data_IF_410191496113
#
_entry.id   IF_410191496113
#
_cell.length_a   1.000
_cell.length_b   1.000
_cell.length_c   1.000
_cell.angle_alpha   90.00
_cell.angle_beta   90.00
_cell.angle_gamma   90.00
#
_symmetry.space_group_name_H-M   'P 1'
#
loop_
_entity.id
_entity.type
_entity.pdbx_description
1 polymer ?
#
# COMPACT_ATOMS: atom_id res chain seq x y z
N UNK A 1 14.02 -17.58 -7.26
CA UNK A 1 14.18 -17.46 -5.65
C UNK A 1 15.34 -18.51 -5.10
N UNK A 2 15.97 -17.79 -4.17
CA UNK A 2 16.70 -18.45 -4.20
C UNK A 2 17.43 -19.42 -2.51
N UNK A 3 16.85 -18.66 -1.86
CA UNK A 3 16.55 -18.89 -0.31
C UNK A 3 15.59 -19.06 0.64
N UNK A 4 14.25 -19.51 -0.32
CA UNK A 4 13.31 -20.22 0.67
C UNK A 4 12.16 -19.04 1.43
N UNK A 5 12.98 -18.24 2.02
CA UNK A 5 12.42 -17.62 3.00
C UNK A 5 11.28 -16.66 2.67
N UNK A 6 10.39 -17.16 3.88
CA UNK A 6 8.84 -16.57 3.85
C UNK A 6 9.06 -14.64 4.15
N UNK A 7 8.27 -14.20 3.12
CA UNK A 7 8.46 -12.53 3.15
C UNK A 7 7.25 -12.05 4.22
N UNK A 8 7.22 -11.19 4.85
CA UNK A 8 5.87 -10.59 5.44
C UNK A 8 5.29 -9.70 4.49
N UNK A 9 3.95 -10.09 4.87
CA UNK A 9 3.25 -9.12 4.04
C UNK A 9 1.63 -8.67 4.75
N UNK A 10 1.46 -7.36 4.11
CA UNK A 10 0.68 -6.74 4.55
C UNK A 10 -0.11 -6.21 3.30
N UNK A 11 -1.35 -5.29 4.54
CA UNK A 11 -2.13 -4.41 2.58
C UNK A 11 -1.67 -3.33 2.16
N UNK A 12 -2.46 -3.00 1.28
CA UNK A 12 -1.59 -2.00 0.17
C UNK A 12 -1.63 -0.82 0.70
N UNK A 13 -0.74 0.36 0.72
CA UNK A 13 -0.90 1.56 1.59
C UNK A 13 -0.56 2.01 0.45
N UNK A 14 -1.83 3.27 0.45
CA UNK A 14 -1.59 4.54 -0.12
C UNK A 14 -0.65 5.25 0.02
N UNK A 15 -0.33 5.71 1.80
CA UNK A 15 0.36 6.84 2.14
C UNK A 15 1.58 6.56 1.26
N UNK A 16 2.24 5.12 1.06
CA UNK A 16 3.34 5.07 0.75
C UNK A 16 3.44 5.50 -0.73
N UNK A 17 2.39 4.86 -1.05
CA UNK A 17 2.27 4.84 -2.78
C UNK A 17 2.49 6.04 -3.13
N UNK A 18 1.94 7.23 -2.18
CA UNK A 18 1.33 8.77 -2.83
C UNK A 18 3.03 9.46 -2.36
N UNK A 19 3.79 8.41 -1.25
CA UNK A 19 5.21 9.40 -1.25
C UNK A 19 5.91 9.08 -2.09
N UNK A 20 5.54 7.88 -2.82
CA UNK A 20 6.64 7.29 -3.80
C UNK A 20 6.61 8.38 -5.09
N UNK A 21 5.16 8.36 -5.67
CA UNK A 21 4.73 9.48 -6.86
C UNK A 21 5.45 10.62 -6.46
N UNK A 22 5.32 11.35 -5.10
CA UNK A 22 5.76 12.89 -5.26
C UNK A 22 7.10 12.81 -5.57
N UNK A 23 7.99 11.58 -4.80
CA UNK A 23 9.63 11.59 -5.10
C UNK A 23 9.61 11.32 -6.55
N UNK A 24 9.49 10.28 -6.96
CA UNK A 24 9.79 9.45 -8.63
C UNK A 24 8.67 10.35 -9.30
N UNK A 25 8.00 11.42 -9.32
CA UNK A 25 7.33 11.55 -10.86
C UNK A 25 6.76 10.52 -11.00
N UNK A 26 5.97 9.54 -10.54
CA UNK A 26 4.86 8.55 -11.05
C UNK A 26 3.73 9.51 -12.00
N UNK A 27 3.58 8.99 -13.05
CA UNK A 27 2.33 9.25 -13.82
C UNK A 27 1.62 8.20 -13.76
N UNK A 28 2.00 7.23 -13.94
CA UNK A 28 1.11 6.07 -13.96
C UNK A 28 1.33 4.54 -12.94
N UNK A 29 0.47 3.89 -12.43
CA UNK A 29 0.69 2.74 -11.47
C UNK A 29 0.03 1.31 -12.38
N UNK A 30 0.98 -0.03 -12.35
CA UNK A 30 1.13 -1.07 -12.48
C UNK A 30 0.12 -1.76 -11.00
N UNK A 31 -0.94 -2.11 -11.13
CA UNK A 31 -1.12 -2.89 -9.95
C UNK A 31 -1.49 -4.51 -10.38
N UNK A 32 0.06 -5.16 -9.62
CA UNK A 32 0.43 -6.50 -9.69
C UNK A 32 -0.52 -7.38 -8.55
N UNK A 33 -0.64 -8.75 -9.43
CA UNK A 33 -0.80 -10.07 -8.06
C UNK A 33 -2.63 -9.55 -7.27
N UNK A 34 -3.52 -8.76 -8.24
CA UNK A 34 -4.80 -8.45 -7.48
C UNK A 34 -6.13 -9.72 -7.58
N UNK A 35 -5.45 -10.57 -8.20
CA UNK A 35 -5.67 -12.32 -7.91
C UNK A 35 -6.10 -12.68 -6.37
N UNK A 36 -5.13 -12.34 -5.76
CA UNK A 36 -4.59 -12.76 -4.53
C UNK A 36 -5.47 -12.25 -3.35
N UNK A 37 -6.09 -10.98 -3.79
CA UNK A 37 -7.56 -10.72 -3.09
C UNK A 37 -8.37 -10.78 -3.57
N UNK A 38 -8.86 -12.02 -4.31
CA UNK A 38 -10.19 -12.29 -5.17
C UNK A 38 -11.28 -13.18 -3.63
N UNK A 39 -10.81 -13.46 -2.96
CA UNK A 39 -11.77 -13.83 -2.25
C UNK A 39 -12.12 -13.71 -1.13
N UNK A 40 -11.66 -12.08 -0.83
CA UNK A 40 -12.46 -11.42 0.11
C UNK A 40 -13.44 -10.69 -0.31
N UNK A 41 -14.43 -10.50 0.94
CA UNK A 41 -15.76 -9.67 0.74
C UNK A 41 -15.25 -8.32 0.82
N UNK A 42 -14.38 -7.80 1.55
CA UNK A 42 -13.87 -6.33 1.52
C UNK A 42 -12.24 -6.58 2.19
N UNK A 43 -11.53 -5.72 1.33
CA UNK A 43 -9.81 -5.32 1.16
C UNK A 43 -10.02 -4.29 1.99
N UNK A 44 -9.45 -4.08 2.95
CA UNK A 44 -7.98 -2.95 3.21
C UNK A 44 -7.43 -2.06 2.76
N UNK A 45 -7.63 -1.10 3.04
CA UNK A 45 -6.28 -0.01 1.89
C UNK A 45 -5.78 0.83 3.10
N UNK A 46 -4.71 0.65 3.31
CA UNK A 46 -3.90 2.05 4.28
C UNK A 46 -4.52 3.38 3.96
N UNK A 47 -5.18 4.15 4.05
CA UNK A 47 -5.18 5.36 3.62
C UNK A 47 -5.14 7.04 5.15
N UNK A 48 -4.09 6.57 5.50
CA UNK A 48 -3.63 7.23 6.54
C UNK A 48 -2.83 6.46 8.10
N UNK A 49 -2.57 7.35 8.58
CA UNK A 49 -1.48 6.89 9.65
C UNK A 49 -2.06 7.31 11.13
N UNK A 50 -2.58 6.94 12.25
CA UNK A 50 -2.49 7.40 13.63
C UNK A 50 -0.76 7.43 14.14
N UNK A 51 0.08 8.55 14.56
CA UNK A 51 0.46 8.52 15.12
C UNK A 51 0.11 9.90 15.91
N UNK A 52 0.84 9.53 18.01
CA UNK A 52 0.17 10.42 18.83
C UNK A 52 -1.23 11.05 18.69
N UNK A 53 -1.79 9.72 18.37
CA UNK A 53 -3.59 10.16 18.32
C UNK A 53 -4.47 11.45 17.07
N UNK A 54 -3.00 11.76 16.30
CA UNK A 54 -3.20 12.64 15.08
C UNK A 54 -3.45 11.54 14.03
N UNK A 55 -4.14 11.89 13.18
CA UNK A 55 -4.14 11.15 11.96
C UNK A 55 -3.53 11.87 11.12
N UNK A 56 -2.34 11.30 10.07
CA UNK A 56 -1.57 11.62 9.24
C UNK A 56 -2.76 11.88 8.16
N UNK A 57 -2.97 12.94 7.18
CA UNK A 57 -3.90 13.70 6.24
C UNK A 57 -2.74 13.60 4.92
N UNK A 58 -3.87 12.25 4.26
CA UNK A 58 -3.09 12.37 3.04
C UNK A 58 -3.92 13.93 2.11
N UNK A 59 -4.56 14.57 2.64
CA UNK A 59 -5.01 15.58 2.21
C UNK A 59 -3.76 16.93 1.24
N UNK A 60 -3.99 17.22 0.18
CA UNK A 60 -5.25 17.19 -1.21
C UNK A 60 -4.44 16.73 -2.45
#
# INVERSE_FOLDING_TARGET
MTTGRRRRCGWFDAVVARYATRVNGITDYFLTKLDVLSSLQTVPVCVGYRIDGKQTRICR
#
